data_IF_398182450376
#
_entry.id   IF_398182450376
#
_cell.length_a   1.000
_cell.length_b   1.000
_cell.length_c   1.000
_cell.angle_alpha   90.00
_cell.angle_beta   90.00
_cell.angle_gamma   90.00
#
_symmetry.space_group_name_H-M   'P 1'
#
loop_
_entity.id
_entity.type
_entity.pdbx_description
1 polymer ?
#
# COMPACT_ATOMS: atom_id res chain seq x y z
N UNK A 1 -4.12 -14.04 8.03
CA UNK A 1 -3.98 -13.46 8.63
C UNK A 1 -2.82 -13.41 9.69
N UNK A 2 -1.52 -12.86 10.00
CA UNK A 2 -0.56 -13.15 10.44
C UNK A 2 -1.27 -12.36 11.72
N UNK A 3 0.18 -12.35 12.82
CA UNK A 3 -0.17 -11.15 13.43
C UNK A 3 1.27 -10.89 14.11
N UNK A 4 1.73 -10.03 14.62
CA UNK A 4 3.08 -9.21 15.50
C UNK A 4 3.12 -8.42 16.33
N UNK A 5 3.58 -8.60 17.22
CA UNK A 5 4.22 -8.03 18.38
C UNK A 5 4.96 -7.28 18.44
N UNK A 6 5.02 -5.49 18.42
CA UNK A 6 5.54 -4.45 18.52
C UNK A 6 5.34 -3.30 18.91
N UNK A 7 6.37 -3.14 20.13
CA UNK A 7 6.54 -2.50 21.27
C UNK A 7 5.24 -2.66 21.95
N UNK A 8 4.99 -4.22 22.27
CA UNK A 8 4.18 -4.31 23.29
C UNK A 8 2.33 -4.32 22.62
N UNK A 9 2.25 -3.97 21.66
CA UNK A 9 0.84 -4.11 20.72
C UNK A 9 0.92 -4.90 19.45
N UNK A 10 -0.12 -5.49 19.68
CA UNK A 10 -0.51 -6.08 18.52
C UNK A 10 -1.06 -5.36 17.10
N UNK A 11 -0.05 -6.24 16.18
CA UNK A 11 -0.19 -5.95 14.58
C UNK A 11 -0.78 -6.92 13.95
N UNK A 12 -1.72 -6.65 13.24
CA UNK A 12 -2.51 -7.91 12.42
C UNK A 12 -2.12 -7.63 11.08
N UNK A 13 -1.79 -8.56 9.89
CA UNK A 13 -1.87 -8.04 8.95
C UNK A 13 -2.69 -9.59 7.85
N UNK A 14 -3.01 -9.30 6.79
CA UNK A 14 -3.94 -10.02 5.87
C UNK A 14 -2.40 -10.32 5.08
N UNK A 15 -1.81 -11.48 5.20
CA UNK A 15 -0.56 -11.86 4.33
C UNK A 15 -1.12 -13.08 3.12
N UNK A 16 -2.43 -12.76 2.88
CA UNK A 16 -3.08 -13.39 1.60
C UNK A 16 -3.55 -12.32 0.35
N UNK A 17 -3.17 -10.87 1.00
CA UNK A 17 -3.43 -10.25 0.60
C UNK A 17 -1.79 -9.50 -0.20
N UNK A 18 -1.69 -9.04 -1.80
CA UNK A 18 -0.78 -8.51 -2.20
C UNK A 18 -0.71 -6.59 -1.98
N UNK A 19 0.18 -5.87 -1.42
CA UNK A 19 0.35 -4.82 -1.53
C UNK A 19 1.23 -3.77 -2.42
N UNK A 20 0.92 -2.98 -2.84
CA UNK A 20 1.70 -2.30 -3.62
C UNK A 20 1.43 -0.96 -3.77
N UNK A 21 3.09 -0.15 -4.11
CA UNK A 21 2.79 1.27 -4.22
C UNK A 21 2.96 1.60 -5.60
N UNK A 22 2.97 3.10 -5.73
CA UNK A 22 3.46 3.76 -6.88
C UNK A 22 4.85 4.22 -6.77
N UNK A 23 5.84 4.53 -7.33
CA UNK A 23 6.33 5.50 -7.16
C UNK A 23 7.70 5.72 -8.83
N UNK A 24 7.74 6.80 -8.81
CA UNK A 24 8.66 7.62 -9.68
C UNK A 24 10.08 6.65 -9.55
N UNK A 25 10.58 6.14 -10.76
CA UNK A 25 11.93 5.34 -10.42
C UNK A 25 12.72 5.94 -12.22
N UNK A 26 14.01 6.80 -11.60
CA UNK A 26 14.43 7.01 -12.80
C UNK A 26 13.84 8.01 -13.65
N UNK A 27 13.23 8.69 -13.31
CA UNK A 27 12.09 9.47 -13.87
C UNK A 27 10.64 8.84 -14.36
N UNK A 28 10.40 7.74 -14.67
CA UNK A 28 9.57 6.82 -14.91
C UNK A 28 8.55 6.08 -13.59
N UNK A 29 7.10 6.35 -13.98
CA UNK A 29 6.51 5.37 -12.85
C UNK A 29 6.69 4.13 -13.04
N UNK A 30 6.43 3.38 -10.94
CA UNK A 30 6.68 2.39 -11.71
C UNK A 30 5.53 2.01 -10.65
N UNK A 31 5.12 0.49 -10.71
CA UNK A 31 4.03 0.29 -9.62
C UNK A 31 5.32 -0.90 -8.86
N UNK A 32 5.17 -1.10 -7.89
CA UNK A 32 5.81 -2.44 -6.93
C UNK A 32 5.17 -3.09 -5.89
N UNK A 33 5.56 -4.07 -5.89
CA UNK A 33 4.87 -5.15 -4.45
C UNK A 33 5.94 -4.55 -3.45
N UNK A 34 5.13 -4.19 -2.58
CA UNK A 34 5.96 -4.07 -1.05
C UNK A 34 6.27 -4.99 0.28
N UNK A 35 6.89 -5.56 0.39
CA UNK A 35 6.95 -6.85 1.26
C UNK A 35 6.87 -6.46 2.93
N UNK A 36 5.68 -5.84 3.01
CA UNK A 36 4.99 -5.33 4.57
C UNK A 36 5.32 -6.27 5.48
N UNK A 37 5.00 -7.81 5.58
CA UNK A 37 4.84 -9.11 6.29
C UNK A 37 6.69 -9.09 6.87
N UNK A 38 7.66 -8.98 5.58
CA UNK A 38 9.36 -8.87 5.96
C UNK A 38 9.50 -7.69 6.88
N UNK A 39 9.10 -6.46 6.32
CA UNK A 39 8.86 -5.54 7.52
C UNK A 39 8.35 -5.32 8.92
N UNK A 40 7.48 -6.06 9.07
CA UNK A 40 6.72 -6.15 10.25
C UNK A 40 7.78 -7.34 11.16
N UNK A 41 8.16 -8.65 10.43
CA UNK A 41 8.98 -9.51 10.81
C UNK A 41 10.31 -8.94 11.64
N UNK A 42 10.99 -7.51 10.64
CA UNK A 42 12.50 -7.40 10.90
C UNK A 42 11.70 -6.06 12.15
N UNK A 43 10.76 -5.65 12.08
CA UNK A 43 10.39 -4.65 13.65
C UNK A 43 10.30 -5.54 14.98
N UNK A 44 9.52 -6.98 14.94
CA UNK A 44 9.88 -7.68 15.92
C UNK A 44 10.62 -8.28 16.50
N UNK A 45 11.45 -8.88 15.59
CA UNK A 45 13.11 -9.33 15.73
C UNK A 45 14.02 -8.39 16.17
N UNK A 46 13.39 -6.57 16.17
CA UNK A 46 14.15 -5.68 16.61
C UNK A 46 15.23 -5.53 15.33
N UNK A 47 15.92 -6.02 14.42
CA UNK A 47 15.87 -5.59 13.04
C UNK A 47 15.89 -4.31 12.34
N UNK A 48 14.81 -3.80 12.29
CA UNK A 48 13.50 -2.40 12.00
C UNK A 48 13.52 -1.91 13.20
N UNK A 49 13.92 -0.56 13.42
CA UNK A 49 13.37 0.50 14.18
C UNK A 49 12.31 0.94 13.78
N UNK A 50 11.25 0.86 15.54
CA UNK A 50 9.89 1.10 14.87
C UNK A 50 9.89 2.26 14.36
N UNK A 51 10.35 3.61 14.90
CA UNK A 51 10.06 4.98 14.49
C UNK A 51 10.60 5.09 13.02
N UNK A 52 11.43 3.81 12.12
CA UNK A 52 11.85 4.03 11.29
C UNK A 52 11.08 3.40 10.25
N UNK A 53 10.10 2.14 10.65
CA UNK A 53 8.89 1.93 10.11
C UNK A 53 8.15 2.95 9.85
N UNK A 54 7.28 3.30 11.44
CA UNK A 54 6.64 4.72 11.42
C UNK A 54 6.56 5.72 10.30
N UNK A 55 7.82 5.98 9.91
CA UNK A 55 8.49 7.31 9.46
C UNK A 55 7.82 6.64 7.80
N UNK A 56 8.47 5.47 7.13
CA UNK A 56 7.81 5.01 5.82
C UNK A 56 6.32 5.07 5.67
N UNK A 57 5.62 4.68 6.81
CA UNK A 57 4.09 4.63 6.80
C UNK A 57 3.66 5.44 6.53
N UNK A 58 4.05 6.79 7.15
CA UNK A 58 3.33 8.18 7.41
C UNK A 58 3.44 8.45 5.59
N UNK A 59 4.81 8.06 5.31
CA UNK A 59 5.23 8.34 3.78
C UNK A 59 4.10 7.30 2.81
N UNK A 60 3.85 6.44 3.00
CA UNK A 60 2.97 5.72 2.26
C UNK A 60 1.17 6.40 2.15
N UNK A 61 0.87 6.47 3.75
CA UNK A 61 -0.12 7.49 3.79
C UNK A 61 -0.67 8.95 3.22
N UNK A 62 0.58 9.83 3.30
CA UNK A 62 0.83 11.29 2.64
C UNK A 62 0.59 10.99 1.03
N UNK A 63 0.88 9.98 0.12
CA UNK A 63 1.14 9.26 -1.07
C UNK A 63 -0.06 9.00 -1.07
N UNK A 64 -1.09 7.96 -0.28
CA UNK A 64 -2.53 7.24 -0.64
C UNK A 64 -3.45 8.90 -0.42
N UNK A 65 -3.31 9.77 0.67
CA UNK A 65 -4.01 11.14 0.63
C UNK A 65 -3.92 11.53 -1.07
N UNK A 66 -2.68 11.88 -1.31
CA UNK A 66 -2.10 12.47 -2.56
C UNK A 66 -2.64 11.79 -4.02
N UNK A 67 -2.89 10.60 -4.12
CA UNK A 67 -2.87 9.75 -5.24
C UNK A 67 -4.38 8.97 -5.22
N UNK A 68 -5.13 9.51 -4.02
CA UNK A 68 -6.72 8.66 -3.87
C UNK A 68 -7.27 9.51 -5.06
N UNK A 69 -7.44 10.88 -5.66
CA UNK A 69 -8.40 11.40 -6.61
C UNK A 69 -7.62 10.58 -7.73
N UNK A 70 -6.71 9.88 -8.06
CA UNK A 70 -6.05 9.55 -9.44
C UNK A 70 -6.77 7.58 -9.30
N UNK A 71 -6.92 7.33 -8.10
CA UNK A 71 -7.02 5.78 -8.36
C UNK A 71 -9.03 6.20 -8.30
N UNK A 72 -9.59 7.15 -7.70
CA UNK A 72 -10.65 7.04 -7.90
C UNK A 72 -11.11 7.45 -9.08
N UNK A 73 -10.97 8.27 -10.06
CA UNK A 73 -10.54 8.79 -11.59
C UNK A 73 -10.54 7.40 -11.56
N UNK A 74 -9.59 6.53 -11.98
CA UNK A 74 -9.54 5.15 -12.72
C UNK A 74 -10.77 4.61 -12.27
N UNK A 75 -11.33 4.33 -11.27
CA UNK A 75 -12.41 3.76 -10.78
C UNK A 75 -13.62 4.47 -11.46
N UNK A 76 -13.91 5.67 -11.89
CA UNK A 76 -14.98 6.06 -12.76
C UNK A 76 -14.81 5.73 -13.62
N UNK A 77 -13.82 5.91 -14.99
CA UNK A 77 -13.69 5.75 -16.17
C UNK A 77 -14.19 4.60 -16.67
N UNK A 78 -13.82 3.04 -15.48
CA UNK A 78 -14.32 1.85 -15.52
C UNK A 78 -15.80 1.49 -15.47
N UNK A 79 -16.39 2.07 -14.93
CA UNK A 79 -17.91 2.48 -14.05
C UNK A 79 -18.59 2.50 -15.72
N UNK A 80 -17.95 3.56 -16.51
CA UNK A 80 -18.43 4.10 -17.62
C UNK A 80 -18.09 3.08 -18.97
N UNK A 81 -17.18 1.86 -18.80
CA UNK A 81 -16.63 0.84 -19.47
C UNK A 81 -15.63 1.82 -20.66
N UNK A 82 -14.77 2.75 -20.26
CA UNK A 82 -13.99 3.11 -21.16
C UNK A 82 -12.62 2.15 -20.65
N UNK A 83 -11.61 2.25 -21.20
CA UNK A 83 -10.69 1.26 -21.79
C UNK A 83 -9.40 2.33 -22.18
N UNK A 84 -9.23 2.93 -21.85
CA UNK A 84 -8.34 4.30 -22.67
C UNK A 84 -7.38 5.12 -21.30
N UNK A 85 -6.34 5.16 -21.03
CA UNK A 85 -4.85 5.20 -20.54
C UNK A 85 -4.46 5.80 -21.87
N UNK A 86 -3.99 6.71 -22.94
CA UNK A 86 -3.32 6.15 -23.86
C UNK A 86 -1.95 6.41 -23.47
N UNK A 87 -0.88 5.54 -24.49
CA UNK A 87 0.65 5.48 -24.62
C UNK A 87 1.14 4.20 -23.45
N UNK A 88 1.00 4.04 -22.48
CA UNK A 88 1.60 3.41 -21.52
C UNK A 88 1.10 2.35 -20.52
N UNK A 89 0.06 1.82 -21.48
CA UNK A 89 -0.64 0.23 -20.50
C UNK A 89 -0.55 -0.62 -20.44
N UNK A 90 -0.24 -0.83 -18.83
CA UNK A 90 -0.16 -1.67 -18.09
C UNK A 90 -1.70 -3.15 -18.17
N UNK A 91 -2.29 -2.53 -18.30
CA UNK A 91 -4.16 -3.03 -17.73
C UNK A 91 -4.25 -3.42 -19.64
N UNK A 92 -4.33 -4.75 -20.23
CA UNK A 92 -5.41 -5.57 -20.58
C UNK A 92 -5.80 -6.67 -19.95
N UNK A 93 -7.15 -6.67 -19.27
CA UNK A 93 -7.67 -7.67 -18.84
C UNK A 93 -7.87 -7.39 -17.02
N UNK A 94 -8.58 -8.06 -16.10
CA UNK A 94 -8.73 -8.59 -15.00
C UNK A 94 -7.84 -7.66 -14.28
N UNK A 95 -6.57 -7.52 -14.78
CA UNK A 95 -5.35 -6.55 -13.84
C UNK A 95 -5.29 -5.33 -13.35
N UNK A 96 -6.15 -4.66 -13.67
CA UNK A 96 -6.56 -3.49 -13.01
C UNK A 96 -7.22 -3.26 -12.16
N UNK A 97 -8.45 -3.86 -11.90
CA UNK A 97 -9.01 -3.48 -10.38
C UNK A 97 -8.09 -4.33 -9.21
N UNK A 98 -7.49 -5.36 -9.46
CA UNK A 98 -6.97 -5.88 -8.38
C UNK A 98 -5.31 -5.09 -8.15
N UNK A 99 -5.17 -3.97 -9.10
CA UNK A 99 -4.01 -3.33 -8.41
C UNK A 99 -4.66 -1.93 -7.88
N UNK A 100 -5.53 -1.80 -8.36
CA UNK A 100 -6.31 -1.00 -7.26
C UNK A 100 -6.91 -1.24 -6.01
N UNK A 101 -7.40 -2.61 -5.89
CA UNK A 101 -7.40 -3.08 -4.87
C UNK A 101 -5.82 -3.59 -3.51
N UNK A 102 -5.15 -3.35 -4.39
CA UNK A 102 -3.66 -3.78 -3.85
C UNK A 102 -2.84 -2.82 -3.22
N UNK A 103 -3.61 -1.84 -3.81
CA UNK A 103 -2.92 -0.33 -3.69
C UNK A 103 -3.57 0.35 -2.42
N UNK A 104 -4.91 0.43 -2.42
CA UNK A 104 -6.09 0.44 -1.30
C UNK A 104 -5.28 -0.44 0.02
N UNK A 105 -5.21 -1.77 -0.46
CA UNK A 105 -5.10 -2.79 0.77
C UNK A 105 -3.53 -1.97 1.66
N UNK A 106 -2.79 -1.23 1.26
CA UNK A 106 -1.60 -1.22 1.34
C UNK A 106 -1.96 0.36 2.02
N UNK A 107 -2.91 1.50 1.62
CA UNK A 107 -3.15 2.30 2.31
C UNK A 107 -3.99 1.72 3.91
N UNK A 108 -4.82 1.16 3.80
CA UNK A 108 -5.78 0.25 4.61
C UNK A 108 -4.89 0.10 5.69
N UNK A 109 -4.21 -0.91 5.00
CA UNK A 109 -2.98 -1.30 6.68
C UNK A 109 -2.13 -0.34 6.77
N UNK A 110 -1.56 0.55 6.29
CA UNK A 110 -0.50 1.72 6.69
C UNK A 110 -1.71 2.87 7.96
N UNK A 111 -2.73 3.02 7.68
CA UNK A 111 -3.33 3.70 8.61
C UNK A 111 -4.24 2.85 9.78
N UNK A 112 -3.98 1.42 9.84
CA UNK A 112 -4.71 0.43 10.74
C UNK A 112 -3.17 0.23 11.70
N UNK A 113 -2.15 0.05 11.18
CA UNK A 113 -0.32 0.41 11.81
C UNK A 113 -0.31 1.79 12.54
N UNK A 114 -0.38 2.94 11.65
CA UNK A 114 -0.44 4.28 12.96
C UNK A 114 -1.35 4.47 14.06
N UNK A 115 -2.76 3.77 13.79
CA UNK A 115 -3.34 3.64 14.72
C UNK A 115 -3.18 3.11 15.70
N UNK A 116 -3.26 1.50 15.85
CA UNK A 116 -2.43 0.47 16.57
C UNK A 116 -1.11 1.01 17.35
N UNK A 117 0.29 1.64 16.42
CA UNK A 117 1.28 1.74 17.35
C UNK A 117 1.19 3.33 17.81
N UNK A 118 0.53 3.95 17.18
CA UNK A 118 0.62 5.51 18.13
C UNK A 118 -0.84 6.51 18.58
N UNK A 119 -2.02 6.30 18.20
CA UNK A 119 -3.34 6.40 19.05
C UNK A 119 -3.36 5.35 20.26
N UNK A 120 -3.97 6.51 21.33
CA UNK A 120 -3.87 5.93 22.38
C UNK A 120 -5.10 5.68 22.51
#
# INVERSE_FOLDING_TARGET
>A
MKKFSIDGKTVEIDDQKTYLDFYIRDGEPALVSIDLVGMLMGMEEGNVPVDDGLREYMEYLERWATDAPRKRFYRGLRAEGVTVLSGEYFFDGEGGEKIIDNLENTGRFAEYFLQELYRK
#
